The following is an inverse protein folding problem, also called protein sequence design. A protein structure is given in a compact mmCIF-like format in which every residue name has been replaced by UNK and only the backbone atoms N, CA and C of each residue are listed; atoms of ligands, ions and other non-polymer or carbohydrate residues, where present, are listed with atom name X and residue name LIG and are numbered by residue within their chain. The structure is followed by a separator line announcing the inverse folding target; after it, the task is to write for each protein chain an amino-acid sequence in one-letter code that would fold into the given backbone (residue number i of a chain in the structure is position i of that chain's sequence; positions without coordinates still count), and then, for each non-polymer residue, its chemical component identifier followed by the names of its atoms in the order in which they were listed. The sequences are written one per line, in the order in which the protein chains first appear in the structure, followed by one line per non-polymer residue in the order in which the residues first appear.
data_IF_874023490064
#
_entry.id   IF_874023490064
#
_cell.length_a   1.000
_cell.length_b   1.000
_cell.length_c   1.000
_cell.angle_alpha   90.00
_cell.angle_beta   90.00
_cell.angle_gamma   90.00
#
_symmetry.space_group_name_H-M   'P 1'
#
loop_
_entity.id
_entity.type
_entity.pdbx_description
1 polymer ?
#
# COMPACT_ATOMS: atom_id res chain seq x y z
N UNK A 1 15.72 22.08 -34.22
CA UNK A 1 14.84 21.54 -33.48
C UNK A 1 15.42 20.77 -32.18
N UNK A 2 16.14 20.98 -31.59
CA UNK A 2 17.21 19.73 -30.76
C UNK A 2 16.66 19.97 -29.80
N UNK A 3 15.54 20.62 -28.95
CA UNK A 3 14.53 20.22 -28.00
C UNK A 3 13.73 18.94 -27.80
N UNK A 4 13.17 18.93 -28.92
CA UNK A 4 12.47 17.80 -28.44
C UNK A 4 12.94 16.28 -28.66
N UNK A 5 14.39 15.86 -28.39
CA UNK A 5 14.76 14.86 -28.04
C UNK A 5 15.22 14.75 -26.55
N UNK A 6 15.12 16.03 -25.70
CA UNK A 6 15.59 16.14 -24.62
C UNK A 6 14.18 15.44 -23.33
N UNK A 7 13.26 15.66 -23.51
CA UNK A 7 11.97 15.25 -22.53
C UNK A 7 11.44 14.07 -22.58
N UNK A 8 12.42 13.75 -21.15
CA UNK A 8 12.12 12.43 -20.96
C UNK A 8 13.29 11.67 -21.33
N UNK A 9 14.24 11.56 -21.57
CA UNK A 9 15.26 11.23 -22.05
C UNK A 9 15.80 9.70 -21.58
N UNK A 10 15.89 10.13 -19.93
CA UNK A 10 15.96 8.95 -19.32
C UNK A 10 14.89 8.12 -18.53
N UNK A 11 15.48 6.54 -19.22
CA UNK A 11 14.41 5.72 -18.47
C UNK A 11 13.85 6.26 -16.76
N UNK A 12 12.93 6.23 -16.51
CA UNK A 12 12.28 5.71 -14.94
C UNK A 12 12.02 4.76 -14.47
N UNK A 13 12.77 3.58 -14.58
CA UNK A 13 12.66 2.11 -14.35
C UNK A 13 12.90 1.82 -12.61
N UNK A 14 13.96 2.95 -12.38
CA UNK A 14 13.68 2.69 -10.47
C UNK A 14 13.97 4.01 -9.92
N UNK A 15 13.48 4.06 -8.64
CA UNK A 15 14.03 5.40 -7.35
C UNK A 15 12.37 6.05 -6.98
N UNK A 16 12.49 7.05 -6.96
CA UNK A 16 11.35 7.75 -6.20
C UNK A 16 10.37 8.16 -7.49
N UNK A 17 11.23 8.99 -8.44
CA UNK A 17 10.51 9.18 -9.89
C UNK A 17 9.53 8.11 -10.71
N UNK A 18 9.69 6.79 -10.22
CA UNK A 18 9.38 5.68 -11.18
C UNK A 18 8.43 5.37 -10.63
N UNK A 19 7.87 5.47 -9.30
CA UNK A 19 6.05 4.98 -9.07
C UNK A 19 5.80 5.94 -8.13
N UNK A 20 4.40 6.31 -8.55
CA UNK A 20 3.69 7.30 -7.86
C UNK A 20 2.08 5.81 -6.97
N UNK A 21 1.85 7.19 -5.99
CA UNK A 21 0.26 6.73 -5.92
C UNK A 21 -0.66 6.61 -6.55
N UNK A 22 -1.15 4.91 -6.48
CA UNK A 22 -2.70 4.71 -7.00
C UNK A 22 -3.79 5.44 -7.32
N UNK A 23 -3.85 6.46 -5.95
CA UNK A 23 -5.65 7.53 -6.00
C UNK A 23 -5.04 9.05 -5.98
N UNK A 24 -3.72 9.05 -5.17
CA UNK A 24 -3.62 10.62 -5.54
C UNK A 24 -2.61 11.46 -6.64
N UNK A 25 -1.36 10.13 -7.32
CA UNK A 25 -0.52 10.34 -8.05
C UNK A 25 0.91 10.62 -7.74
N UNK A 26 0.59 11.38 -6.31
CA UNK A 26 1.69 11.88 -5.56
C UNK A 26 3.04 10.88 -5.38
N UNK A 27 4.36 11.18 -5.38
CA UNK A 27 5.44 10.49 -5.99
C UNK A 27 6.07 10.40 -4.78
N UNK A 28 6.16 11.62 -3.46
CA UNK A 28 6.48 11.21 -2.42
C UNK A 28 5.40 10.31 -1.27
N UNK A 29 6.11 9.89 0.16
CA UNK A 29 5.64 9.16 1.10
C UNK A 29 4.44 7.95 0.54
N UNK A 30 4.73 7.39 -0.54
CA UNK A 30 4.27 6.07 -1.02
C UNK A 30 4.44 5.00 -0.01
N UNK A 31 3.89 4.21 0.12
CA UNK A 31 3.74 3.08 1.33
C UNK A 31 3.65 1.96 0.48
N UNK A 32 4.94 1.04 0.02
CA UNK A 32 5.33 -0.04 -0.53
C UNK A 32 5.25 -1.27 -0.16
N UNK A 33 4.54 -1.64 1.10
CA UNK A 33 4.92 -2.39 1.64
C UNK A 33 3.24 -3.27 1.36
N UNK A 34 3.48 -4.98 0.97
CA UNK A 34 2.24 -6.04 0.58
C UNK A 34 1.97 -5.10 -0.67
N UNK A 35 2.59 -4.79 -1.45
CA UNK A 35 2.45 -4.07 -3.04
C UNK A 35 0.96 -3.36 -3.06
N UNK A 36 0.65 -2.22 -2.27
CA UNK A 36 -0.26 -1.95 -1.88
C UNK A 36 0.35 -0.24 -2.60
N UNK A 37 0.87 0.38 -2.92
CA UNK A 37 1.52 1.49 -3.62
C UNK A 37 0.85 2.45 -3.40
N UNK A 38 0.44 3.00 -2.30
CA UNK A 38 -0.76 4.19 -1.78
C UNK A 38 0.12 5.10 -1.07
N UNK A 39 -0.04 6.44 -0.99
CA UNK A 39 0.54 7.51 -0.20
C UNK A 39 -0.35 7.86 0.95
N UNK A 40 1.01 7.95 2.37
CA UNK A 40 0.49 7.76 3.72
C UNK A 40 -0.79 8.47 4.26
N UNK A 41 -1.29 9.55 3.42
CA UNK A 41 -2.71 10.14 3.08
C UNK A 41 -3.86 9.11 2.95
N UNK A 42 -3.76 9.33 1.59
CA UNK A 42 -4.80 8.37 1.04
C UNK A 42 -4.89 6.60 1.88
N UNK A 43 -3.86 6.23 2.50
CA UNK A 43 -3.62 5.14 3.31
C UNK A 43 -4.70 5.35 4.67
N UNK A 44 -4.36 6.47 5.38
CA UNK A 44 -5.39 6.67 6.46
C UNK A 44 -6.87 7.09 6.11
N UNK A 45 -7.14 7.61 4.96
CA UNK A 45 -8.27 7.31 4.87
C UNK A 45 -9.45 6.04 4.38
N UNK A 46 -8.09 5.06 3.32
CA UNK A 46 -8.89 3.80 3.12
C UNK A 46 -8.19 2.44 4.12
N UNK A 47 -7.62 2.95 5.44
CA UNK A 47 -7.03 2.10 6.05
C UNK A 47 -8.25 0.95 6.53
N UNK A 48 -9.44 1.19 7.20
CA UNK A 48 -10.57 0.91 7.27
C UNK A 48 -11.44 -0.14 6.59
N UNK A 49 -11.57 0.32 5.16
CA UNK A 49 -11.99 -0.42 3.88
C UNK A 49 -11.21 -1.35 3.59
N UNK A 50 -9.35 -1.29 3.68
CA UNK A 50 -8.97 -2.41 3.73
C UNK A 50 -8.95 -3.24 4.80
N UNK A 51 -9.81 -2.99 5.77
CA UNK A 51 -9.53 -3.74 7.15
C UNK A 51 -8.42 -3.64 8.03
N UNK A 52 -7.13 -2.38 8.28
CA UNK A 52 -6.52 -2.45 9.17
C UNK A 52 -6.80 -1.28 10.33
N UNK A 53 -7.31 -2.34 11.58
CA UNK A 53 -7.06 -1.90 12.70
C UNK A 53 -6.26 -1.49 13.71
N UNK A 54 -6.12 -0.45 14.09
CA UNK A 54 -5.28 -0.01 15.23
C UNK A 54 -5.47 -0.43 16.69
N UNK A 55 -4.19 -1.73 16.87
CA UNK A 55 -4.51 -2.31 18.09
C UNK A 55 -3.81 -1.20 19.40
N UNK A 56 -4.24 0.01 19.60
CA UNK A 56 -3.45 0.53 20.57
C UNK A 56 -4.47 0.96 21.96
N UNK A 57 -5.78 0.58 21.40
CA UNK A 57 -7.23 0.71 21.84
C UNK A 57 -7.15 -0.48 22.82
N UNK A 58 -6.20 -0.76 23.73
CA UNK A 58 -6.23 -1.55 24.96
C UNK A 58 -7.34 -2.08 25.32
N UNK A 59 -8.60 -1.21 25.54
CA UNK A 59 -10.13 -1.06 25.56
C UNK A 59 -10.69 -2.39 24.69
N UNK A 60 -10.37 -2.73 23.98
CA UNK A 60 -11.47 -3.36 22.68
C UNK A 60 -10.83 -5.08 22.41
N UNK A 61 -10.51 -5.64 23.36
CA UNK A 61 -9.78 -7.10 23.07
C UNK A 61 -10.64 -7.83 24.35
N UNK A 62 -11.39 -8.21 24.02
CA UNK A 62 -12.07 -9.71 24.40
C UNK A 62 -12.84 -10.55 23.66
N UNK A 63 -12.87 -10.15 21.81
CA UNK A 63 -13.82 -11.14 21.16
C UNK A 63 -13.05 -11.76 20.43
N UNK A 64 -11.52 -10.78 19.64
CA UNK A 64 -10.93 -11.85 18.66
C UNK A 64 -10.27 -13.10 18.89
N UNK A 65 -10.71 -13.57 20.34
CA UNK A 65 -9.58 -14.54 20.50
C UNK A 65 -10.27 -16.04 19.90
N UNK A 66 -12.03 -16.03 19.28
CA UNK A 66 -12.47 -17.26 19.13
C UNK A 66 -12.99 -17.94 17.83
N UNK A 67 -11.80 -17.13 15.82
CA UNK A 67 -12.18 -17.64 14.86
C UNK A 67 -11.54 -17.59 14.22
N UNK A 68 -9.91 -17.36 14.76
CA UNK A 68 -8.90 -18.28 13.76
C UNK A 68 -8.26 -19.15 13.99
N UNK A 69 -9.00 -20.15 14.24
CA UNK A 69 -8.31 -21.38 15.00
C UNK A 69 -9.42 -22.41 14.93
N UNK A 70 -9.56 -22.51 13.73
CA UNK A 70 -10.31 -24.18 12.47
C UNK A 70 -9.96 -23.17 10.97
N UNK A 71 -9.64 -23.54 10.20
CA UNK A 71 -9.75 -23.98 8.49
C UNK A 71 -8.33 -24.33 8.26
N UNK A 72 -7.27 -24.98 8.37
CA UNK A 72 -6.39 -25.61 7.83
C UNK A 72 -7.04 -26.51 6.61
N UNK A 73 -7.13 -25.51 5.34
CA UNK A 73 -6.88 -26.54 4.40
C UNK A 73 -5.83 -25.94 3.27
N UNK A 74 -4.62 -27.14 3.59
CA UNK A 74 -3.63 -27.10 2.44
C UNK A 74 -4.54 -27.21 1.29
N UNK A 75 -4.10 -26.67 -0.09
CA UNK A 75 -4.25 -27.18 -1.57
C UNK A 75 -2.88 -27.67 -2.03
N UNK A 76 -2.59 -28.39 -2.02
CA UNK A 76 -0.96 -28.76 -3.08
C UNK A 76 -2.09 -29.36 -4.38
N UNK A 77 -1.11 -28.13 -5.48
CA UNK A 77 -0.55 -29.01 -6.33
C UNK A 77 0.52 -28.65 -7.12
#
# INVERSE_FOLDING_TARGET
MSHENVWNSRPRTYGKGSRSCRVCTHKAGLIRKYGLDICRQCFREKASDIGFVKVTDINLCPKLFQLTSTSTASKPN
#
